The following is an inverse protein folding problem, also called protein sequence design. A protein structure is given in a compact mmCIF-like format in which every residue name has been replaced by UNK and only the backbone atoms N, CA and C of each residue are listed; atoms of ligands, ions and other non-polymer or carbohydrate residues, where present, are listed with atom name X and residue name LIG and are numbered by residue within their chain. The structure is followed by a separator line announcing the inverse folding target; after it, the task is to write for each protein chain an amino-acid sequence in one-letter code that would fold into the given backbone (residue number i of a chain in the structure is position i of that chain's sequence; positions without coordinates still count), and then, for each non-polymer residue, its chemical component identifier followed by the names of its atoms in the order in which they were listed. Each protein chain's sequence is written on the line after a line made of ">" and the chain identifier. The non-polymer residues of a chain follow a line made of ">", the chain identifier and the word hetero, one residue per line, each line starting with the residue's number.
data_IF_970283321325
#
_entry.id   IF_970283321325
#
_cell.length_a   1.000
_cell.length_b   1.000
_cell.length_c   1.000
_cell.angle_alpha   90.00
_cell.angle_beta   90.00
_cell.angle_gamma   90.00
#
_symmetry.space_group_name_H-M   'P 1'
#
loop_
_entity.id
_entity.type
_entity.pdbx_description
1 polymer ?
#
# COMPACT_ATOMS: atom_id res chain seq x y z
N UNK A 1 18.79 32.13 24.48
CA UNK A 1 17.98 31.74 23.36
C UNK A 1 18.48 30.27 23.49
N UNK A 2 17.33 28.80 23.76
CA UNK A 2 16.90 28.33 23.82
C UNK A 2 16.95 27.17 22.15
N UNK A 3 18.50 26.74 21.63
CA UNK A 3 18.03 26.14 20.70
C UNK A 3 17.22 24.42 21.04
N UNK A 4 15.97 24.25 20.87
CA UNK A 4 14.91 23.22 21.31
C UNK A 4 15.92 21.93 20.46
N UNK A 5 16.20 21.41 21.02
CA UNK A 5 16.93 19.19 20.68
C UNK A 5 15.94 19.36 19.47
N UNK A 6 15.99 19.56 18.21
CA UNK A 6 15.64 18.87 16.46
C UNK A 6 14.74 17.16 17.12
N UNK A 7 14.30 16.58 17.66
CA UNK A 7 13.93 15.30 17.63
C UNK A 7 14.46 14.27 16.21
N UNK A 8 15.76 13.53 16.84
CA UNK A 8 16.25 12.60 15.39
C UNK A 8 15.16 11.74 14.64
N UNK A 9 14.52 12.35 13.73
CA UNK A 9 13.73 11.26 13.59
C UNK A 9 14.31 9.50 12.89
N UNK A 10 13.55 8.64 14.02
CA UNK A 10 14.16 7.31 13.86
C UNK A 10 13.09 6.80 12.94
N UNK A 11 13.52 6.29 11.58
CA UNK A 11 13.30 5.39 11.09
C UNK A 11 13.37 3.89 11.24
N UNK A 12 12.05 3.37 11.33
CA UNK A 12 11.47 2.00 11.93
C UNK A 12 11.42 1.13 10.49
N UNK A 13 12.24 0.06 10.83
CA UNK A 13 11.98 -0.98 9.33
C UNK A 13 11.19 -1.96 10.07
N UNK A 14 10.22 -2.22 8.75
CA UNK A 14 8.47 -3.32 9.27
C UNK A 14 8.68 -4.32 8.64
N UNK A 15 8.60 -5.17 9.05
CA UNK A 15 8.34 -6.50 8.48
C UNK A 15 6.70 -6.81 7.98
N UNK A 16 6.17 -6.19 6.90
CA UNK A 16 4.81 -6.63 6.78
C UNK A 16 4.33 -8.06 6.56
N UNK A 17 3.31 -9.08 6.79
CA UNK A 17 2.90 -9.93 6.26
C UNK A 17 1.49 -10.02 5.70
N UNK A 18 1.27 -10.68 4.94
CA UNK A 18 0.03 -10.49 4.21
C UNK A 18 -0.66 -12.34 3.87
N UNK A 19 -1.67 -12.82 4.74
CA UNK A 19 -2.67 -14.20 4.02
C UNK A 19 -3.11 -13.82 3.68
N UNK A 20 -3.67 -14.48 2.54
CA UNK A 20 -5.14 -14.42 2.09
C UNK A 20 -5.95 -15.41 2.75
N UNK A 21 -6.69 -15.27 3.49
CA UNK A 21 -7.72 -16.25 4.60
C UNK A 21 -9.18 -16.18 3.54
N UNK A 22 -9.79 -15.63 2.28
CA UNK A 22 -10.86 -16.39 1.63
C UNK A 22 -10.78 -16.99 1.21
N UNK A 23 -11.71 -18.30 0.70
CA UNK A 23 -12.19 -19.58 0.40
C UNK A 23 -12.39 -19.13 -1.37
N UNK A 24 -11.59 -19.13 -1.91
CA UNK A 24 -11.71 -19.44 -3.42
C UNK A 24 -11.54 -18.30 -4.04
N UNK A 25 -11.21 -17.01 -3.46
CA UNK A 25 -10.75 -15.67 -4.08
C UNK A 25 -9.95 -14.93 -3.97
N UNK A 26 -8.94 -15.12 -4.91
CA UNK A 26 -7.33 -14.62 -5.17
C UNK A 26 -7.19 -13.12 -5.05
N UNK A 27 -6.69 -12.49 -4.59
CA UNK A 27 -6.02 -11.02 -4.81
C UNK A 27 -5.09 -10.89 -5.44
N UNK A 28 -6.06 -10.24 -6.65
CA UNK A 28 -4.90 -9.63 -8.24
C UNK A 28 -3.96 -8.86 -7.92
N UNK A 29 -3.86 -8.31 -6.69
CA UNK A 29 -2.90 -6.82 -6.51
C UNK A 29 -2.77 -5.87 -4.90
N UNK A 30 -1.43 -6.35 -4.88
CA UNK A 30 -1.45 -5.57 -3.14
C UNK A 30 -0.43 -4.28 -3.39
N UNK A 31 -1.11 -3.10 -2.75
CA UNK A 31 -0.31 -1.69 -2.99
C UNK A 31 -0.27 -1.36 -1.30
N UNK A 32 1.07 -1.43 -0.71
CA UNK A 32 1.12 -0.58 0.70
C UNK A 32 1.78 0.72 0.60
N UNK A 33 1.42 1.27 1.35
CA UNK A 33 2.09 2.49 1.52
C UNK A 33 2.43 2.87 2.74
N UNK A 34 3.49 3.32 3.01
CA UNK A 34 3.92 4.18 4.40
C UNK A 34 3.14 5.56 4.61
N UNK A 35 2.75 6.34 5.40
CA UNK A 35 1.96 7.63 5.02
C UNK A 35 1.94 8.18 6.15
N UNK A 36 1.16 9.54 6.53
CA UNK A 36 1.04 10.84 7.92
C UNK A 36 -0.07 10.06 8.34
N UNK A 37 -0.57 11.03 9.45
CA UNK A 37 -1.99 10.67 9.95
C UNK A 37 -2.99 11.22 8.92
N UNK A 38 -2.59 12.26 8.07
CA UNK A 38 -3.48 13.15 7.32
C UNK A 38 -3.93 12.72 6.05
N UNK A 39 -3.12 11.27 5.68
CA UNK A 39 -2.93 10.77 4.19
C UNK A 39 -3.83 9.93 4.66
N UNK A 40 -4.72 9.53 3.32
CA UNK A 40 -5.47 8.86 3.17
C UNK A 40 -5.76 7.77 1.97
N UNK A 41 -5.40 6.39 1.71
CA UNK A 41 -5.46 5.88 0.51
C UNK A 41 -7.16 5.32 0.34
N UNK A 42 -7.60 5.42 1.30
CA UNK A 42 -9.71 5.19 1.04
C UNK A 42 -9.73 5.69 2.51
N UNK A 43 -11.26 6.36 2.37
CA UNK A 43 -12.05 6.59 3.34
C UNK A 43 -13.53 5.96 3.12
N UNK A 44 -14.12 5.58 4.10
CA UNK A 44 -15.74 5.13 3.77
C UNK A 44 -16.47 6.47 3.84
N UNK A 45 -17.56 6.52 2.91
CA UNK A 45 -18.43 7.53 2.47
C UNK A 45 -17.76 8.47 1.49
N UNK A 46 -16.47 7.96 1.34
CA UNK A 46 -15.45 8.97 -0.08
C UNK A 46 -15.83 8.42 -1.07
N UNK A 47 -16.00 8.86 -2.62
CA UNK A 47 -15.81 8.41 -3.85
C UNK A 47 -14.15 8.05 -4.10
N UNK A 48 -13.81 6.93 -4.53
CA UNK A 48 -12.65 6.48 -4.96
C UNK A 48 -11.76 7.25 -5.66
N UNK A 49 -10.70 7.72 -5.74
CA UNK A 49 -9.76 8.08 -6.58
C UNK A 49 -9.70 7.51 -7.88
N UNK A 50 -8.97 7.97 -9.26
CA UNK A 50 -9.10 7.00 -10.30
C UNK A 50 -8.10 5.90 -10.24
N UNK A 51 -7.02 6.13 -9.75
CA UNK A 51 -5.96 5.14 -9.13
C UNK A 51 -6.46 4.12 -7.94
N UNK A 52 -7.49 4.28 -7.15
CA UNK A 52 -7.49 3.33 -6.59
C UNK A 52 -8.90 2.84 -7.25
N UNK A 53 -9.42 3.02 -7.64
CA UNK A 53 -10.76 2.55 -8.50
C UNK A 53 -10.20 1.58 -9.93
N UNK A 54 -9.13 2.37 -10.44
CA UNK A 54 -8.60 1.06 -11.15
C UNK A 54 -7.70 -0.28 -10.53
N UNK A 55 -7.20 -0.36 -9.49
CA UNK A 55 -6.62 -1.10 -8.32
C UNK A 55 -7.91 -2.18 -8.24
N UNK A 56 -9.12 -1.26 -7.84
CA UNK A 56 -10.19 -2.52 -7.72
C UNK A 56 -10.56 -2.93 -8.02
N UNK A 57 -10.77 -2.38 -9.72
CA UNK A 57 -11.40 -3.49 -10.44
C UNK A 57 -10.68 -3.92 -11.46
N UNK A 58 -9.65 -3.55 -12.09
CA UNK A 58 -8.78 -4.16 -12.81
C UNK A 58 -7.38 -4.51 -11.94
N UNK A 59 -6.86 -4.22 -10.89
CA UNK A 59 -5.77 -4.67 -10.40
C UNK A 59 -4.26 -4.33 -10.63
N UNK A 60 -4.72 -2.37 -11.35
CA UNK A 60 -3.77 -1.63 -12.02
C UNK A 60 -3.34 -0.98 -10.89
N UNK A 61 -2.43 -1.10 -10.95
CA UNK A 61 -1.33 -0.36 -9.65
C UNK A 61 -0.95 1.07 -9.74
N UNK A 62 -0.24 1.25 -11.10
CA UNK A 62 0.47 2.39 -11.31
C UNK A 62 0.20 3.95 -10.90
N UNK A 63 -1.24 3.72 -11.84
CA UNK A 63 -1.89 4.81 -11.38
C UNK A 63 -2.28 5.19 -10.26
N UNK A 64 -2.53 4.29 -9.15
CA UNK A 64 -2.84 4.67 -7.49
C UNK A 64 -1.25 5.00 -7.18
N UNK A 65 -0.68 4.29 -7.21
CA UNK A 65 1.31 4.70 -6.86
C UNK A 65 1.65 6.16 -7.09
N UNK A 66 1.13 6.76 -8.86
CA UNK A 66 1.41 7.90 -9.22
C UNK A 66 0.39 8.67 -8.04
N UNK A 67 -0.86 8.80 -8.10
CA UNK A 67 -1.42 9.58 -7.24
C UNK A 67 -1.12 9.91 -5.72
N UNK A 68 -0.60 8.41 -4.90
CA UNK A 68 -0.01 8.53 -3.71
C UNK A 68 1.30 9.86 -3.68
N UNK A 69 2.31 9.32 -4.70
CA UNK A 69 3.15 10.08 -4.90
C UNK A 69 3.08 11.60 -5.26
N UNK A 70 2.04 11.63 -6.13
CA UNK A 70 1.96 13.16 -6.24
C UNK A 70 1.21 14.27 -4.84
N UNK A 71 0.20 13.12 -3.80
CA UNK A 71 -0.51 13.55 -2.92
C UNK A 71 0.89 13.63 -1.90
N UNK A 72 1.77 13.07 -1.67
CA UNK A 72 2.62 13.42 -0.89
C UNK A 72 3.98 12.48 -1.42
N UNK A 73 5.46 13.22 -1.43
CA UNK A 73 6.54 12.91 -2.44
C UNK A 73 7.24 11.99 -1.37
N UNK A 74 7.03 12.03 0.04
CA UNK A 74 7.51 11.15 1.09
C UNK A 74 6.90 9.39 0.95
N UNK A 75 5.84 9.44 1.02
CA UNK A 75 5.20 8.12 0.84
C UNK A 75 5.81 6.78 -0.17
N UNK A 76 6.14 6.03 0.64
CA UNK A 76 7.02 4.91 0.19
C UNK A 76 5.65 4.49 -0.17
N UNK A 77 5.85 3.33 -1.44
CA UNK A 77 4.84 2.51 -2.21
C UNK A 77 5.52 0.79 -2.44
N UNK A 78 5.22 0.24 -2.18
CA UNK A 78 5.28 -1.47 -2.58
C UNK A 78 4.41 -2.02 -3.32
N UNK A 79 4.45 -2.10 -4.51
CA UNK A 79 3.75 -3.05 -5.51
C UNK A 79 4.19 -4.20 -4.91
N UNK A 80 2.72 -5.16 -5.01
CA UNK A 80 3.15 -6.35 -4.77
C UNK A 80 2.27 -7.30 -5.87
N UNK A 81 2.84 -7.75 -6.78
CA UNK A 81 2.95 -8.46 -8.08
C UNK A 81 2.59 -9.79 -7.29
N UNK A 82 2.14 -11.17 -7.03
CA UNK A 82 2.28 -12.36 -6.10
C UNK A 82 2.59 -13.32 -7.04
N UNK A 83 3.81 -14.21 -6.21
CA UNK A 83 4.93 -14.85 -7.58
C UNK A 83 4.60 -16.30 -7.22
N UNK A 84 2.65 -16.65 -7.88
CA UNK A 84 3.01 -18.20 -7.56
C UNK A 84 2.45 -18.30 -9.49
N UNK A 85 3.51 -17.51 -10.24
CA UNK A 85 3.29 -17.93 -11.63
C UNK A 85 2.10 -17.53 -12.10
N UNK A 86 0.56 -16.77 -11.53
CA UNK A 86 -0.39 -16.04 -11.90
C UNK A 86 -0.70 -14.85 -11.72
N UNK A 87 0.32 -14.25 -10.80
CA UNK A 87 0.57 -12.56 -10.52
C UNK A 87 -0.59 -12.47 -9.68
N UNK A 88 -1.02 -13.43 -8.72
CA UNK A 88 -2.46 -13.27 -7.99
C UNK A 88 -1.63 -13.71 -6.36
N UNK A 89 -2.19 -13.01 -5.31
CA UNK A 89 -2.26 -13.95 -4.11
C UNK A 89 -3.44 -14.88 -3.56
N UNK A 90 -3.02 -15.83 -4.04
CA UNK A 90 -4.15 -17.27 -3.52
C UNK A 90 -4.63 -17.46 -2.21
N UNK A 91 -5.86 -17.66 -2.29
CA UNK A 91 -6.38 -18.35 -1.03
C UNK A 91 -5.19 -18.98 -0.25
N UNK A 92 -5.02 -18.84 0.74
CA UNK A 92 -4.12 -19.32 2.11
C UNK A 92 -2.79 -19.01 2.10
N UNK A 93 -2.24 -18.20 0.82
CA UNK A 93 -0.86 -18.28 0.30
C UNK A 93 -0.11 -16.53 1.21
N UNK A 94 0.83 -16.58 1.61
CA UNK A 94 1.32 -15.62 2.32
C UNK A 94 2.58 -14.58 1.73
N UNK A 95 2.64 -13.64 1.99
CA UNK A 95 3.42 -12.53 1.07
C UNK A 95 4.00 -12.01 2.39
N UNK A 96 5.59 -11.99 2.09
CA UNK A 96 6.23 -10.97 2.76
C UNK A 96 6.58 -9.94 2.56
N UNK A 97 6.84 -9.15 3.24
CA UNK A 97 7.64 -7.79 2.54
C UNK A 97 8.07 -7.16 3.89
N UNK A 98 9.69 -6.74 3.55
CA UNK A 98 10.58 -6.32 4.84
C UNK A 98 11.78 -5.04 3.43
#
# INVERSE_FOLDING_TARGET
>A
MWLGLGGMAQAATLTISITNTTVGHPFKALLIAAHGVNDHLFSSGYAATAGLRALAECGEQASLAAELRAANPLVDVVGVESDAGLNKLMPGATIGIG
#
